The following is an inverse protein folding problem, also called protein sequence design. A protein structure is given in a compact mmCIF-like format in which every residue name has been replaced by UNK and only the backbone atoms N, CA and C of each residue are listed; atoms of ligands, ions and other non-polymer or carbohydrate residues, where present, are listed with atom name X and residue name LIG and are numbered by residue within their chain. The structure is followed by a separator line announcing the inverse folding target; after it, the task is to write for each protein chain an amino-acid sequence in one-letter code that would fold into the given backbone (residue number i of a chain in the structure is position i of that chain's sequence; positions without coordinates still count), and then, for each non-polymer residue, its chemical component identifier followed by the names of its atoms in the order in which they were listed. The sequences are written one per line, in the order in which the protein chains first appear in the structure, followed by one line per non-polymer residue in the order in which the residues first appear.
data_IF_057208096276
#
_entry.id   IF_057208096276
#
_cell.length_a   1.000
_cell.length_b   1.000
_cell.length_c   1.000
_cell.angle_alpha   90.00
_cell.angle_beta   90.00
_cell.angle_gamma   90.00
#
_symmetry.space_group_name_H-M   'P 1'
#
loop_
_entity.id
_entity.type
_entity.pdbx_description
1 polymer ?
#
# COMPACT_ATOMS: atom_id res chain seq x y z
N UNK A 1 -20.52 13.96 -36.39
CA UNK A 1 -19.42 14.92 -35.76
C UNK A 1 -19.97 14.18 -34.48
N UNK A 2 -18.79 13.35 -33.97
CA UNK A 2 -19.24 12.86 -32.20
C UNK A 2 -18.92 13.73 -31.44
N UNK A 3 -20.08 14.03 -30.80
CA UNK A 3 -19.74 14.40 -29.22
C UNK A 3 -19.35 13.80 -28.05
N UNK A 4 -17.99 14.00 -27.80
CA UNK A 4 -17.33 14.01 -26.65
C UNK A 4 -18.29 14.31 -25.76
N UNK A 5 -19.01 13.62 -24.82
CA UNK A 5 -19.55 14.15 -23.41
C UNK A 5 -18.61 13.91 -22.33
N UNK A 6 -18.18 15.10 -22.32
CA UNK A 6 -16.98 14.87 -21.25
C UNK A 6 -18.15 14.41 -20.07
N UNK A 7 -17.68 13.43 -19.59
CA UNK A 7 -18.79 12.50 -19.04
C UNK A 7 -17.50 12.82 -17.09
N UNK A 8 -18.22 13.98 -16.31
CA UNK A 8 -18.15 13.96 -15.43
C UNK A 8 -17.76 13.25 -14.22
N UNK A 9 -16.64 12.32 -14.54
CA UNK A 9 -17.02 10.73 -13.66
C UNK A 9 -15.95 11.07 -12.62
N UNK A 10 -17.09 11.41 -11.17
CA UNK A 10 -16.57 11.27 -10.01
C UNK A 10 -15.30 10.33 -9.49
N UNK A 11 -14.43 10.70 -9.09
CA UNK A 11 -13.36 9.58 -8.61
C UNK A 11 -14.73 8.50 -7.52
N UNK A 12 -14.46 7.35 -7.96
CA UNK A 12 -15.37 6.34 -7.49
C UNK A 12 -14.25 4.89 -7.46
N UNK A 13 -14.41 3.22 -6.90
CA UNK A 13 -13.73 2.81 -7.07
C UNK A 13 -13.47 2.02 -8.64
N UNK A 14 -14.69 2.18 -9.58
CA UNK A 14 -14.39 1.71 -10.71
C UNK A 14 -13.49 2.79 -11.61
N UNK A 15 -13.23 3.98 -11.36
CA UNK A 15 -12.45 5.33 -11.78
C UNK A 15 -11.23 4.78 -11.50
N UNK A 16 -11.21 4.52 -10.02
CA UNK A 16 -9.54 4.10 -9.35
C UNK A 16 -8.98 2.88 -10.25
N UNK A 17 -9.65 1.92 -10.52
CA UNK A 17 -9.00 0.49 -10.96
C UNK A 17 -8.81 1.07 -12.65
N UNK A 18 -9.43 1.49 -13.13
CA UNK A 18 -9.38 2.19 -14.49
C UNK A 18 -8.34 2.58 -14.77
N UNK A 19 -8.28 3.95 -13.71
CA UNK A 19 -6.86 4.90 -13.71
C UNK A 19 -5.88 4.04 -13.45
N UNK A 20 -5.67 2.86 -12.68
CA UNK A 20 -4.48 2.10 -12.74
C UNK A 20 -4.11 0.85 -13.98
N UNK A 21 -5.69 0.32 -14.40
CA UNK A 21 -5.26 -0.57 -15.73
C UNK A 21 -4.45 1.02 -17.21
N UNK A 22 -5.30 2.27 -17.16
CA UNK A 22 -4.76 2.91 -18.35
C UNK A 22 -3.63 4.04 -18.15
N UNK A 23 -3.59 4.25 -17.00
CA UNK A 23 -2.34 5.47 -16.89
C UNK A 23 -1.75 5.40 -15.45
N UNK A 24 -1.88 4.30 -15.17
CA UNK A 24 -0.37 4.25 -13.66
C UNK A 24 0.83 4.74 -14.19
N UNK A 25 1.04 5.50 -12.74
CA UNK A 25 2.70 5.75 -12.65
C UNK A 25 2.89 5.57 -11.18
N UNK A 26 3.50 5.14 -10.39
CA UNK A 26 3.96 4.79 -9.36
C UNK A 26 3.77 6.09 -8.56
N UNK A 27 4.33 7.02 -8.22
CA UNK A 27 4.18 8.07 -7.41
C UNK A 27 2.65 8.87 -7.68
N UNK A 28 2.19 8.78 -8.71
CA UNK A 28 1.45 10.26 -9.39
C UNK A 28 0.21 9.17 -8.48
N UNK A 29 0.19 7.75 -9.10
CA UNK A 29 -1.07 7.12 -8.61
C UNK A 29 -1.23 7.04 -7.34
N UNK A 30 0.34 6.61 -6.02
CA UNK A 30 0.02 7.07 -4.47
C UNK A 30 -1.15 8.51 -4.32
N UNK A 31 -0.25 9.93 -4.81
CA UNK A 31 -1.02 10.78 -4.73
C UNK A 31 -2.25 10.63 -4.88
N UNK A 32 -2.99 9.94 -5.96
CA UNK A 32 -3.68 10.39 -6.68
C UNK A 32 -5.21 9.26 -5.19
N UNK A 33 -4.69 8.37 -5.15
CA UNK A 33 -5.19 7.31 -4.20
C UNK A 33 -5.48 8.05 -2.50
N UNK A 34 -4.46 8.50 -2.46
CA UNK A 34 -4.58 9.42 -0.82
C UNK A 34 -5.57 10.46 -1.35
N UNK A 35 -5.77 11.13 -2.97
CA UNK A 35 -6.82 12.15 -2.62
C UNK A 35 -8.55 11.22 -2.58
N UNK A 36 -8.34 9.73 -3.29
CA UNK A 36 -9.62 9.34 -3.25
C UNK A 36 -9.97 9.37 -1.83
N UNK A 37 -8.85 8.33 -1.22
CA UNK A 37 -9.08 8.37 0.31
C UNK A 37 -9.95 9.41 1.27
N UNK A 38 -8.78 10.41 1.12
CA UNK A 38 -9.08 12.03 2.12
C UNK A 38 -11.15 12.11 1.48
N UNK A 39 -11.17 11.94 0.28
CA UNK A 39 -12.74 12.59 0.18
C UNK A 39 -13.36 11.57 0.11
N UNK A 40 -13.36 10.25 0.69
CA UNK A 40 -14.14 8.97 0.57
C UNK A 40 -14.78 8.80 -0.11
N UNK A 41 -14.39 8.58 -1.43
CA UNK A 41 -14.64 8.40 -2.75
C UNK A 41 -15.15 6.80 -2.86
N UNK A 42 -13.89 6.19 -2.27
CA UNK A 42 -13.70 4.53 -2.04
C UNK A 42 -14.19 4.28 -0.60
N UNK A 43 -15.51 3.70 -0.46
CA UNK A 43 -16.37 3.83 1.23
C UNK A 43 -16.27 2.07 1.48
N UNK A 44 -15.58 1.75 2.59
CA UNK A 44 -15.59 0.04 2.90
C UNK A 44 -14.83 -0.38 3.08
N UNK A 45 -15.04 -1.17 3.82
CA UNK A 45 -13.30 -2.11 3.98
C UNK A 45 -13.09 -3.06 3.05
N UNK A 46 -14.37 -3.38 2.13
CA UNK A 46 -14.04 -4.25 0.57
C UNK A 46 -13.49 -3.50 -0.31
N UNK A 47 -14.33 -2.67 -0.89
CA UNK A 47 -13.70 -1.63 -1.70
C UNK A 47 -12.05 -1.01 -1.38
N UNK A 48 -11.81 -0.57 0.05
CA UNK A 48 -11.22 0.56 0.42
C UNK A 48 -9.73 -1.00 0.41
N UNK A 49 -9.97 -2.02 0.69
CA UNK A 49 -9.14 -3.54 0.34
C UNK A 49 -8.78 -3.85 -1.00
N UNK A 50 -9.46 -4.02 -1.82
CA UNK A 50 -9.84 -4.42 -3.15
C UNK A 50 -8.92 -2.75 -3.96
N UNK A 51 -9.18 -1.57 -3.82
CA UNK A 51 -8.40 -0.62 -3.88
C UNK A 51 -7.19 -0.54 -4.15
N UNK A 52 -6.83 -0.86 -2.68
CA UNK A 52 -5.68 -0.90 -1.90
C UNK A 52 -4.44 -1.72 -2.55
N UNK A 53 -5.26 -3.36 -2.36
CA UNK A 53 -4.58 -4.29 -3.29
C UNK A 53 -3.83 -4.07 -4.33
N UNK A 54 -5.27 -3.80 -5.30
CA UNK A 54 -4.41 -3.07 -6.92
C UNK A 54 -3.33 -2.34 -6.90
N UNK A 55 -3.44 -1.59 -6.16
CA UNK A 55 -2.36 -0.31 -6.00
C UNK A 55 -0.96 -1.05 -5.75
N UNK A 56 -1.07 -1.99 -4.50
CA UNK A 56 0.21 -2.38 -4.10
C UNK A 56 0.76 -3.24 -5.19
N UNK A 57 0.18 -4.29 -6.19
CA UNK A 57 0.49 -5.03 -6.75
C UNK A 57 0.98 -4.43 -8.07
N UNK A 58 0.68 -3.11 -8.65
CA UNK A 58 1.29 -2.48 -9.79
C UNK A 58 2.34 -2.09 -8.76
N UNK A 59 2.38 -1.17 -7.62
CA UNK A 59 3.54 -0.75 -7.24
C UNK A 59 4.81 -2.20 -7.28
N UNK A 60 4.53 -3.23 -6.82
CA UNK A 60 5.70 -3.91 -6.32
C UNK A 60 5.83 -4.68 -7.74
N UNK A 61 5.31 -4.45 -8.74
CA UNK A 61 5.81 -4.84 -10.28
C UNK A 61 6.60 -3.76 -11.12
N UNK A 62 5.93 -2.67 -10.57
CA UNK A 62 7.07 -1.64 -11.16
C UNK A 62 8.42 -1.15 -9.96
N UNK A 63 8.34 -1.96 -9.38
CA UNK A 63 9.25 -1.37 -8.29
C UNK A 63 11.03 -2.21 -8.84
N UNK A 64 12.04 -1.47 -9.01
CA UNK A 64 13.19 -2.13 -9.29
C UNK A 64 13.74 -1.84 -7.34
N UNK A 65 13.95 -3.37 -6.71
CA UNK A 65 14.40 -3.29 -5.33
C UNK A 65 15.78 -4.10 -5.63
N UNK A 66 16.65 -4.04 -4.84
CA UNK A 66 17.91 -5.23 -4.76
C UNK A 66 17.82 -5.54 -3.71
N UNK A 67 17.84 -5.59 -2.86
CA UNK A 67 17.01 -6.07 -1.30
C UNK A 67 15.37 -6.72 -1.22
N UNK A 68 14.92 -7.10 -0.16
CA UNK A 68 13.79 -7.61 0.25
C UNK A 68 13.83 -6.65 1.62
N UNK A 69 14.72 -5.94 1.49
CA UNK A 69 14.52 -4.68 2.65
C UNK A 69 13.83 -3.69 2.01
N UNK A 70 14.70 -3.43 1.08
CA UNK A 70 13.88 -2.08 0.01
C UNK A 70 12.41 -2.24 -0.54
N UNK A 71 12.03 -3.62 -0.37
CA UNK A 71 10.94 -3.81 -1.07
C UNK A 71 10.11 -3.60 0.50
N UNK A 72 10.23 -4.27 1.56
CA UNK A 72 9.55 -4.17 2.64
C UNK A 72 9.48 -2.86 3.03
N UNK A 73 10.17 -1.82 2.70
CA UNK A 73 10.34 -0.35 3.57
C UNK A 73 9.53 0.36 2.69
N UNK A 74 9.46 0.35 1.15
CA UNK A 74 8.74 0.63 -0.24
C UNK A 74 7.55 0.49 0.37
N UNK A 75 7.13 -0.66 0.85
CA UNK A 75 5.62 -0.68 0.81
C UNK A 75 4.71 -0.77 2.10
N UNK A 76 6.06 -0.63 3.14
CA UNK A 76 5.77 0.18 4.51
C UNK A 76 5.69 1.89 4.58
N UNK A 77 6.32 2.27 3.60
CA UNK A 77 6.48 3.59 3.83
C UNK A 77 4.93 3.96 3.56
N UNK A 78 4.61 3.60 1.76
CA UNK A 78 2.84 3.65 1.15
C UNK A 78 2.34 3.58 1.98
N UNK A 79 2.15 1.73 2.71
CA UNK A 79 0.72 1.95 3.85
C UNK A 79 1.06 2.75 4.81
N UNK A 80 1.91 3.29 5.11
CA UNK A 80 1.75 4.45 6.24
C UNK A 80 1.19 5.53 5.95
N UNK A 81 1.61 6.57 4.88
CA UNK A 81 1.48 7.65 4.25
C UNK A 81 -0.05 7.15 3.15
N UNK A 82 -0.75 6.26 3.52
CA UNK A 82 -2.26 5.50 2.91
C UNK A 82 -2.92 5.63 4.18
N UNK A 83 -2.42 5.37 5.23
CA UNK A 83 -2.86 5.11 6.67
C UNK A 83 -3.09 6.78 7.09
N UNK A 84 -2.50 7.17 6.99
CA UNK A 84 -2.42 8.58 7.41
C UNK A 84 -3.63 9.36 6.85
N UNK A 85 -3.64 9.33 5.94
CA UNK A 85 -4.57 9.81 4.95
C UNK A 85 -5.92 9.66 4.95
N UNK A 86 -6.30 8.39 5.73
CA UNK A 86 -8.15 7.84 6.27
C UNK A 86 -7.51 6.76 7.59
N UNK A 87 -7.47 7.82 8.48
CA UNK A 87 -6.97 6.67 9.99
C UNK A 87 -8.89 6.11 9.83
N UNK A 88 -9.59 5.67 9.65
CA UNK A 88 -10.49 5.23 10.24
C UNK A 88 -10.71 3.68 9.47
N UNK A 89 -10.16 3.88 7.90
CA UNK A 89 -10.32 2.62 7.39
C UNK A 89 -8.66 1.59 7.72
N UNK A 90 -9.10 1.10 8.17
CA UNK A 90 -8.33 -0.39 8.87
C UNK A 90 -8.28 -1.31 7.70
N UNK A 91 -9.19 -1.28 7.20
CA UNK A 91 -8.71 -1.94 5.58
C UNK A 91 -7.41 -1.67 4.72
N UNK A 92 -6.86 -0.74 4.30
CA UNK A 92 -5.93 -0.10 3.69
C UNK A 92 -4.53 -0.73 4.61
N UNK A 93 -4.62 -0.42 5.75
CA UNK A 93 -3.46 -0.69 6.71
C UNK A 93 -3.49 -2.07 7.03
N UNK A 94 -4.64 -2.75 7.08
CA UNK A 94 -4.67 -4.51 6.99
C UNK A 94 -4.24 -5.09 6.04
N UNK A 95 -3.95 -4.29 4.94
CA UNK A 95 -3.83 -4.61 3.27
C UNK A 95 -1.74 -4.58 2.81
N UNK A 96 -1.56 -3.39 3.65
CA UNK A 96 -0.46 -3.42 3.64
C UNK A 96 0.51 -4.49 4.51
N UNK A 97 0.04 -4.72 5.60
CA UNK A 97 0.66 -5.92 6.41
C UNK A 97 0.29 -7.31 6.07
N UNK A 98 -0.63 -7.71 5.37
CA UNK A 98 -0.86 -8.62 4.71
C UNK A 98 0.32 -8.37 3.28
N UNK A 99 0.26 -7.92 2.62
CA UNK A 99 1.21 -7.66 1.54
C UNK A 99 2.69 -8.19 1.84
N UNK A 100 3.48 -7.50 3.34
CA UNK A 100 4.37 -7.87 3.68
C UNK A 100 4.26 -9.29 4.37
N UNK A 101 3.52 -9.74 4.97
CA UNK A 101 3.06 -10.98 5.54
C UNK A 101 3.32 -12.03 3.98
N UNK A 102 2.88 -11.58 3.35
CA UNK A 102 3.26 -12.66 1.97
C UNK A 102 4.59 -12.69 1.30
N UNK A 103 5.14 -10.88 1.52
CA UNK A 103 6.75 -11.09 1.23
C UNK A 103 7.57 -12.04 2.16
N UNK A 104 7.35 -11.85 3.39
CA UNK A 104 8.03 -12.66 4.44
C UNK A 104 7.56 -14.26 4.22
N UNK A 105 6.63 -15.00 3.56
CA UNK A 105 6.21 -16.36 3.61
C UNK A 105 7.28 -16.47 2.26
N UNK A 106 7.14 -15.65 1.25
CA UNK A 106 7.82 -16.17 0.08
C UNK A 106 9.33 -15.88 0.36
N UNK A 107 10.39 -15.13 1.18
CA UNK A 107 11.21 -14.99 1.51
C UNK A 107 11.47 -16.67 2.20
N UNK A 108 11.05 -16.97 3.09
CA UNK A 108 11.02 -18.22 3.83
C UNK A 108 10.88 -19.38 2.93
N UNK A 109 9.86 -19.14 2.35
CA UNK A 109 9.91 -20.52 1.19
C UNK A 109 11.08 -20.25 0.05
N UNK A 110 11.60 -19.60 0.05
CA UNK A 110 13.25 -19.76 -0.56
C UNK A 110 14.30 -19.45 -0.31
N UNK A 111 13.97 -19.46 1.39
CA UNK A 111 15.20 -19.82 2.40
C UNK A 111 15.70 -18.92 2.91
N UNK A 112 15.26 -17.47 2.28
CA UNK A 112 15.87 -16.10 2.81
C UNK A 112 15.11 -15.50 4.01
N UNK A 113 14.80 -16.66 4.95
CA UNK A 113 14.26 -15.68 5.63
C UNK A 113 14.75 -15.14 7.05
N UNK A 114 16.13 -15.25 7.22
CA UNK A 114 17.07 -14.80 7.67
C UNK A 114 17.24 -12.87 7.21
N UNK A 115 16.96 -13.33 5.78
CA UNK A 115 17.57 -11.51 5.07
C UNK A 115 16.22 -10.57 5.33
N UNK A 116 15.41 -11.58 5.48
CA UNK A 116 13.98 -10.62 5.39
C UNK A 116 14.41 -10.35 7.28
N UNK A 117 14.53 -11.38 8.57
CA UNK A 117 14.48 -10.60 9.61
C UNK A 117 15.11 -9.43 9.93
N UNK A 118 16.78 -9.57 9.09
CA UNK A 118 17.49 -8.87 9.24
C UNK A 118 16.84 -7.10 8.81
N UNK A 119 16.35 -7.48 7.28
CA UNK A 119 15.93 -6.61 6.83
C UNK A 119 14.91 -5.70 7.66
N UNK A 120 14.21 -6.40 8.59
CA UNK A 120 13.56 -5.38 9.68
C UNK A 120 14.00 -5.16 10.71
N UNK A 121 15.41 -5.71 11.04
CA UNK A 121 15.91 -5.00 12.23
C UNK A 121 16.71 -3.86 11.92
N UNK A 122 17.15 -3.59 10.15
CA UNK A 122 17.81 -2.27 10.07
C UNK A 122 17.12 -1.05 9.68
N UNK A 123 15.97 -1.61 9.41
CA UNK A 123 14.57 -0.55 9.05
C UNK A 123 13.64 0.40 10.22
N UNK A 124 14.42 0.00 11.53
CA UNK A 124 13.83 0.58 12.26
C UNK A 124 15.10 1.72 13.09
N UNK A 125 14.57 2.93 12.90
CA UNK A 125 15.15 3.46 14.30
C UNK A 125 14.88 3.43 15.59
N UNK A 126 16.31 3.13 16.57
CA UNK A 126 16.34 2.40 17.82
C UNK A 126 15.54 2.58 18.67
N UNK A 127 14.40 4.09 18.56
CA UNK A 127 13.64 4.32 19.51
C UNK A 127 12.08 3.60 19.64
N UNK A 128 11.51 2.63 19.37
CA UNK A 128 10.36 1.60 19.70
C UNK A 128 10.65 0.42 20.39
N UNK A 129 11.85 0.47 21.65
CA UNK A 129 11.80 -0.71 22.53
C UNK A 129 10.46 -0.37 23.54
N UNK A 130 9.47 -0.76 23.15
CA UNK A 130 7.97 -0.85 23.80
C UNK A 130 8.42 -2.41 24.86
N UNK A 131 9.16 -1.50 25.94
CA UNK A 131 9.13 -2.37 27.05
C UNK A 131 8.13 -3.00 27.51
N UNK A 132 7.59 -4.23 27.61
CA UNK A 132 6.30 -4.69 27.95
C UNK A 132 6.13 -4.62 29.70
N UNK A 133 6.72 -3.67 30.10
CA UNK A 133 6.88 -3.33 31.58
C UNK A 133 6.13 -2.37 32.02
N UNK A 134 5.47 -1.58 30.61
CA UNK A 134 4.69 0.04 31.22
C UNK A 134 3.72 -0.28 30.87
N UNK A 135 3.13 -1.51 31.15
CA UNK A 135 1.28 -1.67 30.92
C UNK A 135 0.75 -2.06 31.96
N UNK A 136 0.20 -1.98 33.32
CA UNK A 136 -0.15 -2.32 34.49
C UNK A 136 -0.78 -3.76 34.42
#
# INVERSE_FOLDING_TARGET
MTSQMVTLRTPDLQWWLDHLDTAFAPDVSVDLFVGVLKRRSVKGPEAAAVATAQLFLRLIYAHPFSSIGDLVNHISSIGTKLSKAVPRELAVRNMARRVIGIIREEAENNGMGDLFQAALETGIPSGFSCSSEECR
#
